data_IF_870904392129
#
_entry.id   IF_870904392129
#
_cell.length_a   1.000
_cell.length_b   1.000
_cell.length_c   1.000
_cell.angle_alpha   90.00
_cell.angle_beta   90.00
_cell.angle_gamma   90.00
#
_symmetry.space_group_name_H-M   'P 1'
#
loop_
_entity.id
_entity.type
_entity.pdbx_description
1 polymer ?
#
# COMPACT_ATOMS: atom_id res chain seq x y z
N UNK A 1 1.49 -16.07 -8.34
CA UNK A 1 2.22 -15.58 -6.69
C UNK A 1 2.26 -14.29 -6.55
N UNK A 2 3.06 -13.10 -7.09
CA UNK A 2 2.88 -12.03 -7.24
C UNK A 2 0.98 -11.43 -7.50
N UNK A 3 0.79 -11.85 -8.58
CA UNK A 3 -1.15 -11.18 -9.20
C UNK A 3 -1.76 -11.83 -7.91
N UNK A 4 -1.59 -12.83 -7.27
CA UNK A 4 -2.63 -13.73 -6.12
C UNK A 4 -2.38 -12.79 -4.72
N UNK A 5 -0.94 -12.15 -4.67
CA UNK A 5 -0.89 -11.27 -3.60
C UNK A 5 -1.85 -10.16 -3.22
N UNK A 6 -1.75 -9.90 -5.16
CA UNK A 6 -2.12 -8.11 -5.15
C UNK A 6 -3.50 -8.04 -5.48
N UNK A 7 -4.22 -9.66 -5.72
CA UNK A 7 -5.64 -9.66 -5.98
C UNK A 7 -5.96 -10.10 -4.01
N UNK A 8 -5.37 -10.31 -3.20
CA UNK A 8 -6.06 -10.73 -2.01
C UNK A 8 -5.61 -9.19 -1.19
N UNK A 9 -4.70 -8.50 -1.42
CA UNK A 9 -4.79 -7.10 -0.86
C UNK A 9 -6.33 -6.09 -1.43
N UNK A 10 -6.34 -6.23 -2.80
CA UNK A 10 -7.82 -5.69 -3.33
C UNK A 10 -8.84 -6.11 -2.49
N UNK A 11 -8.83 -7.53 -2.17
CA UNK A 11 -10.54 -8.11 -1.67
C UNK A 11 -10.33 -7.47 -0.43
N UNK A 12 -9.18 -7.52 0.38
CA UNK A 12 -9.23 -7.01 1.88
C UNK A 12 -9.28 -5.50 1.79
N UNK A 13 -8.91 -4.84 1.06
CA UNK A 13 -9.23 -2.94 0.91
C UNK A 13 -10.65 -2.66 0.04
N UNK A 14 -11.81 -3.91 -0.15
CA UNK A 14 -13.09 -3.68 -0.41
C UNK A 14 -12.99 -3.18 -2.59
N UNK A 15 -11.90 -3.86 -2.98
CA UNK A 15 -11.55 -3.34 -4.17
C UNK A 15 -11.72 -4.41 -5.30
N UNK A 16 -11.85 -5.56 -4.83
CA UNK A 16 -12.14 -6.79 -5.38
C UNK A 16 -13.29 -7.63 -4.64
N UNK A 17 -13.98 -8.69 -5.62
CA UNK A 17 -15.11 -9.62 -4.06
C UNK A 17 -13.99 -10.88 -4.23
N UNK A 18 -13.54 -11.29 -5.13
CA UNK A 18 -12.74 -12.75 -5.20
C UNK A 18 -11.22 -12.71 -5.97
N UNK A 19 -10.61 -14.21 -5.51
CA UNK A 19 -9.89 -13.59 -6.48
C UNK A 19 -10.16 -14.42 -7.74
N UNK A 20 -9.33 -14.36 -9.32
CA UNK A 20 -9.27 -15.05 -9.86
C UNK A 20 -9.25 -16.50 -10.28
N UNK A 21 -8.07 -16.81 -9.49
CA UNK A 21 -8.61 -18.72 -9.16
C UNK A 21 -8.05 -18.47 -7.30
N UNK A 22 -8.50 -19.93 -6.85
CA UNK A 22 -8.46 -20.36 -5.84
C UNK A 22 -6.70 -20.26 -5.24
N UNK A 23 -5.86 -20.12 -4.57
CA UNK A 23 -4.72 -20.47 -4.34
C UNK A 23 -4.11 -22.33 -4.23
N UNK A 24 -3.63 -22.80 -4.66
CA UNK A 24 -2.93 -23.75 -4.22
C UNK A 24 -2.29 -24.33 -2.71
N UNK A 25 -2.19 -25.01 -2.22
CA UNK A 25 -2.00 -24.90 -0.77
C UNK A 25 -0.82 -24.52 -0.43
N UNK A 26 0.40 -25.05 -1.49
CA UNK A 26 1.81 -24.66 -1.27
C UNK A 26 1.66 -22.86 -1.97
N UNK A 27 0.99 -22.49 -2.38
CA UNK A 27 0.68 -21.27 -2.78
C UNK A 27 0.22 -20.04 -1.36
N UNK A 28 -0.13 -20.78 -0.47
CA UNK A 28 -0.91 -20.15 0.71
C UNK A 28 -0.01 -19.58 1.51
N UNK A 29 0.57 -20.52 1.67
CA UNK A 29 1.90 -20.63 2.74
C UNK A 29 3.19 -19.37 2.24
N UNK A 30 3.22 -19.32 0.85
CA UNK A 30 3.67 -18.27 0.19
C UNK A 30 2.98 -17.19 -0.01
N UNK A 31 2.26 -17.05 0.19
CA UNK A 31 1.01 -15.75 0.41
C UNK A 31 1.46 -15.17 1.51
N UNK A 32 1.29 -15.86 2.81
CA UNK A 32 1.42 -15.79 4.33
C UNK A 32 2.85 -15.07 4.14
N UNK A 33 4.21 -15.98 4.00
CA UNK A 33 5.56 -15.17 3.92
C UNK A 33 5.51 -13.97 3.37
N UNK A 34 5.39 -14.07 2.16
CA UNK A 34 5.17 -12.63 1.37
C UNK A 34 4.48 -11.49 2.25
N UNK A 35 3.15 -11.66 3.04
CA UNK A 35 2.61 -10.51 3.67
C UNK A 35 3.11 -10.81 4.63
N UNK A 36 3.63 -11.27 5.44
CA UNK A 36 4.49 -11.10 6.36
C UNK A 36 5.57 -9.98 6.22
N UNK A 37 6.73 -10.77 5.39
CA UNK A 37 7.66 -9.90 4.81
C UNK A 37 7.47 -8.14 4.63
N UNK A 38 6.13 -7.90 3.55
CA UNK A 38 5.93 -6.72 3.07
C UNK A 38 4.95 -5.91 4.60
N UNK A 39 4.85 -6.17 5.94
CA UNK A 39 4.29 -5.84 6.94
C UNK A 39 2.80 -5.74 6.71
N UNK A 40 2.20 -6.77 5.80
CA UNK A 40 0.61 -6.69 5.67
C UNK A 40 -0.45 -7.77 6.31
N UNK A 41 0.36 -8.68 6.69
CA UNK A 41 -0.51 -10.08 7.34
C UNK A 41 -2.16 -9.92 7.89
N UNK A 42 -2.12 -8.88 8.32
CA UNK A 42 -3.07 -8.90 9.28
C UNK A 42 -4.13 -8.23 8.16
N UNK A 43 -3.96 -7.34 7.22
CA UNK A 43 -4.80 -6.84 5.99
C UNK A 43 -4.96 -8.28 4.71
N UNK A 44 -3.91 -9.00 4.63
CA UNK A 44 -4.45 -10.08 3.52
C UNK A 44 -5.12 -11.23 4.61
N UNK A 45 -4.88 -10.96 5.79
CA UNK A 45 -5.75 -12.04 7.07
C UNK A 45 -7.45 -11.88 6.91
N UNK A 46 -7.77 -9.95 6.74
CA UNK A 46 -8.99 -9.95 6.34
C UNK A 46 -9.38 -10.01 4.87
N UNK A 47 -8.85 -10.07 3.84
CA UNK A 47 -8.94 -10.83 2.72
C UNK A 47 -9.10 -12.12 2.71
N UNK A 48 -8.63 -12.85 3.44
CA UNK A 48 -8.47 -14.39 3.68
C UNK A 48 -9.84 -14.91 4.04
N UNK A 49 -10.64 -14.06 5.42
CA UNK A 49 -12.06 -14.35 6.07
C UNK A 49 -12.60 -13.44 5.11
N UNK A 50 -12.78 -12.71 4.18
CA UNK A 50 -14.06 -12.83 3.50
C UNK A 50 -14.00 -13.59 1.86
N UNK A 51 -12.99 -13.95 1.96
CA UNK A 51 -12.97 -14.90 0.58
C UNK A 51 -13.34 -16.53 1.66
N UNK A 52 -13.86 -16.61 2.70
CA UNK A 52 -14.32 -17.72 3.42
C UNK A 52 -16.18 -17.35 3.52
N UNK A 53 -16.18 -16.42 3.25
CA UNK A 53 -17.65 -15.66 3.12
C UNK A 53 -18.22 -16.20 1.56
N UNK A 54 -17.23 -16.46 0.93
CA UNK A 54 -17.58 -17.54 -0.62
C UNK A 54 -17.08 -18.55 -1.11
N UNK A 55 -16.54 -18.65 -0.23
CA UNK A 55 -16.12 -20.46 0.29
C UNK A 55 -15.13 -20.88 0.18
N UNK A 56 -14.14 -20.09 -0.48
CA UNK A 56 -12.79 -20.36 -0.59
C UNK A 56 -12.03 -20.42 1.01
N UNK A 57 -11.46 -21.58 1.36
CA UNK A 57 -10.46 -21.41 2.19
C UNK A 57 -9.11 -21.63 2.40
N UNK A 58 -8.50 -20.76 2.99
CA UNK A 58 -6.70 -21.23 3.38
C UNK A 58 -6.97 -22.73 4.12
N UNK A 59 -5.93 -23.43 3.97
CA UNK A 59 -5.57 -24.29 5.26
C UNK A 59 -5.37 -23.83 6.41
N UNK A 60 -5.58 -24.51 7.45
CA UNK A 60 -6.54 -24.26 8.47
C UNK A 60 -4.76 -23.74 9.80
N UNK A 61 -3.67 -24.52 9.32
CA UNK A 61 -2.36 -23.97 9.76
C UNK A 61 -2.09 -22.10 9.47
N UNK A 62 -2.16 -22.43 8.37
CA UNK A 62 -1.64 -21.23 7.36
C UNK A 62 -3.28 -19.85 8.70
N UNK A 63 -4.27 -20.47 8.05
CA UNK A 63 -5.10 -19.26 8.86
C UNK A 63 -4.71 -18.68 10.40
N UNK A 64 -4.43 -20.22 11.23
CA UNK A 64 -4.18 -19.37 12.84
C UNK A 64 -3.37 -18.88 12.90
N UNK A 65 -2.01 -19.18 11.86
CA UNK A 65 -0.70 -18.39 12.06
C UNK A 65 -1.33 -16.89 11.31
N UNK A 66 -2.16 -16.61 10.25
CA UNK A 66 -2.42 -15.52 10.14
C UNK A 66 -3.30 -14.82 10.87
N UNK A 67 -4.58 -15.15 11.72
CA UNK A 67 -5.18 -14.54 12.46
C UNK A 67 -3.88 -14.06 13.88
N UNK A 68 -3.27 -14.99 14.23
CA UNK A 68 -1.98 -14.11 15.67
C UNK A 68 -1.17 -13.10 15.17
N UNK A 69 -1.02 -12.95 14.29
CA UNK A 69 -0.40 -12.08 13.98
C UNK A 69 -1.63 -10.54 13.35
N UNK A 70 -2.74 -11.00 13.50
CA UNK A 70 -3.28 -10.07 12.92
C UNK A 70 -4.14 -9.65 14.38
N UNK A 71 -3.71 -9.96 14.97
CA UNK A 71 -4.33 -9.96 16.77
C UNK A 71 -2.56 -9.10 16.86
N UNK A 72 -1.84 -9.46 17.12
CA UNK A 72 -0.46 -8.71 17.44
C UNK A 72 -0.48 -7.49 16.55
N UNK A 73 -0.64 -7.33 15.69
CA UNK A 73 -0.98 -6.15 14.51
C UNK A 73 -1.84 -5.38 14.92
N UNK A 74 -3.10 -5.52 15.49
CA UNK A 74 -4.24 -4.64 16.50
C UNK A 74 -3.46 -4.01 17.44
N UNK A 75 -2.97 -4.82 18.44
CA UNK A 75 -2.39 -4.59 19.72
C UNK A 75 -1.50 -3.82 19.71
N UNK A 76 -0.61 -3.68 18.16
CA UNK A 76 0.81 -2.65 17.81
C UNK A 76 0.54 -1.65 17.65
N UNK A 77 -1.16 -0.97 16.92
CA UNK A 77 -1.65 0.20 16.45
C UNK A 77 -2.61 0.76 17.77
N UNK A 78 -3.14 -0.18 18.54
CA UNK A 78 -3.84 0.36 19.58
C UNK A 78 -2.66 1.56 21.05
N UNK A 79 -1.60 0.42 20.51
CA UNK A 79 -0.25 1.17 21.32
C UNK A 79 0.32 2.51 20.52
N UNK A 80 0.16 2.97 19.62
CA UNK A 80 1.02 3.36 18.57
C UNK A 80 0.13 4.92 18.25
N UNK A 81 1.01 5.81 18.80
CA UNK A 81 0.54 7.32 18.99
C UNK A 81 -0.30 8.15 17.69
N UNK A 82 -0.12 7.55 16.77
CA UNK A 82 0.05 8.00 14.63
C UNK A 82 -0.73 6.63 14.33
N UNK A 83 -2.01 5.72 14.51
CA UNK A 83 -2.00 4.04 13.89
C UNK A 83 -1.83 4.98 12.04
N UNK A 84 -1.43 3.71 11.29
CA UNK A 84 -1.08 3.91 10.06
C UNK A 84 -2.51 3.65 9.45
N UNK A 85 -2.91 4.13 8.28
CA UNK A 85 -4.02 4.21 7.34
C UNK A 85 -4.55 2.29 7.25
N UNK A 86 -3.39 1.54 7.54
CA UNK A 86 -3.87 0.11 7.27
C UNK A 86 -4.19 -0.32 8.74
N UNK A 87 -3.72 0.02 9.89
CA UNK A 87 -4.44 0.10 10.72
C UNK A 87 -5.94 0.54 11.13
N UNK A 88 -5.93 2.13 10.87
CA UNK A 88 -7.55 2.23 11.03
C UNK A 88 -8.28 1.82 10.02
N UNK A 89 -7.94 1.13 8.01
CA UNK A 89 -9.12 0.06 7.97
C UNK A 89 -9.11 -1.22 8.79
N UNK A 90 -8.97 -1.33 9.18
CA UNK A 90 -8.69 -2.86 10.43
C UNK A 90 -9.68 -3.03 11.26
N UNK A 91 -9.59 -1.99 12.23
CA UNK A 91 -10.53 -1.35 13.00
C UNK A 91 -11.70 -0.57 12.72
N UNK A 92 -13.10 -1.40 12.87
CA UNK A 92 -13.95 -0.92 12.09
C UNK A 92 -15.05 0.08 13.36
N UNK A 93 -14.30 0.35 14.25
CA UNK A 93 -14.78 1.67 15.29
C UNK A 93 -14.13 2.99 14.37
N UNK A 94 -12.84 2.50 14.42
CA UNK A 94 -12.11 3.44 13.26
C UNK A 94 -12.87 3.83 11.96
N UNK A 95 -13.52 2.90 11.10
CA UNK A 95 -13.82 2.94 9.84
C UNK A 95 -15.42 4.14 10.13
N UNK A 96 -15.79 4.15 11.00
CA UNK A 96 -17.28 5.07 11.59
C UNK A 96 -16.63 6.52 11.93
N UNK A 97 -15.02 6.29 12.48
CA UNK A 97 -14.60 7.93 12.42
C UNK A 97 -14.12 8.54 11.16
N UNK A 98 -14.16 7.64 9.77
CA UNK A 98 -13.75 8.29 8.82
C UNK A 98 -14.79 9.21 8.10
N UNK A 99 -15.88 9.28 8.76
CA UNK A 99 -16.74 10.21 8.64
C UNK A 99 -16.46 11.48 8.94
N UNK A 100 -15.79 11.84 10.28
CA UNK A 100 -15.56 12.71 11.31
C UNK A 100 -13.92 13.49 11.21
N UNK A 101 -13.21 12.71 10.68
CA UNK A 101 -11.54 13.22 10.99
C UNK A 101 -11.30 13.80 10.11
N UNK A 102 -11.71 15.27 10.18
CA UNK A 102 -10.64 16.88 9.84
C UNK A 102 -9.49 16.16 10.82
N UNK A 103 -9.74 15.96 12.38
CA UNK A 103 -8.73 15.98 13.05
C UNK A 103 -7.43 15.17 12.77
N UNK A 104 -7.45 14.12 11.71
CA UNK A 104 -6.20 13.54 11.59
C UNK A 104 -4.87 14.63 10.77
N UNK A 105 -5.69 15.53 10.32
CA UNK A 105 -4.54 16.50 9.57
C UNK A 105 -3.45 17.14 10.46
N UNK A 106 -4.52 17.66 11.33
CA UNK A 106 -3.94 18.52 11.89
C UNK A 106 -2.99 17.72 13.35
N UNK A 107 -3.12 16.97 13.47
CA UNK A 107 -2.28 15.42 14.30
C UNK A 107 -0.63 15.10 13.86
N UNK A 108 -0.71 14.85 12.50
CA UNK A 108 -0.03 14.37 11.73
C UNK A 108 0.34 15.15 10.48
N UNK A 109 1.62 15.20 9.92
CA UNK A 109 2.28 15.90 8.92
C UNK A 109 1.73 14.74 8.16
N UNK A 110 0.82 14.53 6.75
CA UNK A 110 0.56 13.95 5.47
C UNK A 110 1.65 13.53 5.15
N UNK A 111 1.75 12.28 4.86
CA UNK A 111 2.83 11.68 4.13
C UNK A 111 3.05 12.33 2.61
N UNK A 112 4.21 12.68 2.50
CA UNK A 112 4.14 13.18 0.75
C UNK A 112 4.78 11.93 -0.06
N UNK A 113 4.74 12.39 -1.31
CA UNK A 113 5.74 11.47 -1.97
C UNK A 113 7.39 11.61 -2.27
N UNK A 114 7.81 12.79 -1.50
CA UNK A 114 9.32 12.67 -1.29
C UNK A 114 9.59 12.15 0.11
N UNK A 115 8.42 11.97 0.81
CA UNK A 115 9.23 10.89 2.01
C UNK A 115 8.63 9.15 1.53
N UNK A 116 7.98 8.80 0.55
CA UNK A 116 7.79 7.80 0.23
C UNK A 116 8.90 6.96 -0.55
N UNK A 117 9.69 8.64 -1.65
CA UNK A 117 10.71 8.36 -2.04
C UNK A 117 11.91 8.13 -1.17
N UNK A 118 12.21 8.77 -0.21
CA UNK A 118 13.20 8.80 0.89
C UNK A 118 12.86 7.05 1.15
N UNK A 119 11.53 6.97 1.86
CA UNK A 119 11.64 5.36 2.10
C UNK A 119 12.49 4.08 1.20
N UNK A 120 11.84 4.46 0.33
CA UNK A 120 12.22 3.42 -1.45
C UNK A 120 14.01 3.67 -0.98
N UNK A 121 14.71 4.83 -1.50
CA UNK A 121 16.21 5.15 -1.48
C UNK A 121 16.92 4.42 -0.12
N UNK A 122 15.97 4.24 0.97
CA UNK A 122 15.97 3.96 2.06
C UNK A 122 16.33 2.56 2.62
N UNK A 123 15.44 1.59 1.51
CA UNK A 123 15.38 0.31 1.58
C UNK A 123 13.93 -0.07 2.29
N UNK A 124 13.12 0.53 2.58
CA UNK A 124 12.17 0.45 3.88
C UNK A 124 10.78 0.90 3.38
N UNK A 125 10.76 0.21 2.06
CA UNK A 125 9.25 1.37 1.12
C UNK A 125 8.81 -0.66 0.93
N UNK A 126 7.63 -0.77 1.83
CA UNK A 126 7.17 -2.08 1.82
C UNK A 126 5.62 -1.91 1.31
N UNK A 127 5.38 -3.02 1.55
CA UNK A 127 3.48 -2.87 0.80
C UNK A 127 2.97 -2.32 1.81
N UNK A 128 2.92 -1.87 3.23
CA UNK A 128 2.32 -1.44 3.87
C UNK A 128 2.23 0.29 4.29
N UNK A 129 3.24 0.76 3.46
CA UNK A 129 3.43 2.18 3.10
C UNK A 129 2.56 2.68 1.68
N UNK A 130 2.69 1.92 0.88
CA UNK A 130 2.35 1.37 -0.47
C UNK A 130 0.57 1.75 -0.40
N UNK A 131 -0.33 0.76 0.34
CA UNK A 131 -1.77 1.12 1.41
C UNK A 131 -1.67 2.00 1.74
N UNK A 132 -1.04 2.27 2.45
CA UNK A 132 -1.11 4.10 3.49
C UNK A 132 -1.09 4.90 2.45
N UNK A 133 -0.32 4.95 1.51
CA UNK A 133 0.03 6.55 0.49
C UNK A 133 -1.23 5.85 -0.22
N UNK A 134 -1.69 5.51 -0.80
CA UNK A 134 -2.68 5.00 -1.19
C UNK A 134 -4.70 5.42 -0.89
N UNK A 135 -4.41 4.98 0.48
CA UNK A 135 -5.35 5.88 0.89
C UNK A 135 -5.40 7.18 1.46
N UNK A 136 -4.52 7.18 1.60
CA UNK A 136 -4.13 9.25 1.83
C UNK A 136 -4.43 9.71 0.56
N UNK A 137 -3.98 9.57 -0.42
CA UNK A 137 -4.17 9.98 -1.82
C UNK A 137 -5.72 10.01 -1.94
N UNK A 138 -6.56 8.85 -1.57
CA UNK A 138 -7.76 9.05 -1.95
C UNK A 138 -9.18 10.21 -1.46
N UNK A 139 -8.09 10.09 0.42
CA UNK A 139 -8.62 11.37 1.21
C UNK A 139 -8.28 12.74 0.19
N UNK A 140 -7.21 13.12 0.09
CA UNK A 140 -6.92 14.18 -0.29
C UNK A 140 -7.57 14.60 -1.79
N UNK A 141 -8.04 13.45 -2.15
CA UNK A 141 -9.24 13.71 -3.41
C UNK A 141 -10.28 14.91 -3.25
N UNK A 142 -10.95 14.97 -2.35
CA UNK A 142 -11.92 15.91 -1.80
C UNK A 142 -11.24 17.09 -1.77
N UNK A 143 -10.00 17.36 -1.19
CA UNK A 143 -9.28 18.45 -0.99
C UNK A 143 -8.62 19.08 -2.31
N UNK A 144 -8.52 18.16 -3.16
CA UNK A 144 -7.39 18.42 -4.18
C UNK A 144 -8.29 19.71 -5.45
N UNK A 145 -9.53 18.83 -5.74
CA UNK A 145 -10.70 20.41 -6.14
C UNK A 145 -9.56 21.78 -5.85
N UNK A 146 -9.22 21.91 -4.89
CA UNK A 146 -8.94 23.21 -4.38
C UNK A 146 -7.28 23.59 -4.56
N UNK A 147 -6.48 22.25 -4.52
CA UNK A 147 -5.42 22.40 -4.61
C UNK A 147 -5.12 22.73 -6.25
N UNK A 148 -5.61 22.04 -7.05
CA UNK A 148 -5.62 22.02 -8.41
C UNK A 148 -5.42 23.22 -8.84
N UNK A 149 -6.40 24.24 -8.33
CA UNK A 149 -6.56 25.62 -8.76
C UNK A 149 -5.23 26.38 -8.18
N UNK A 150 -4.48 25.83 -7.49
CA UNK A 150 -3.10 26.33 -7.04
C UNK A 150 -1.64 26.06 -7.36
N UNK A 151 -1.25 25.75 -8.55
CA UNK A 151 -0.22 24.63 -9.48
C UNK A 151 0.56 24.19 -8.03
N UNK A 152 -0.17 23.81 -7.12
CA UNK A 152 0.01 23.31 -5.93
C UNK A 152 1.40 21.55 -5.85
N UNK A 153 0.88 20.89 -7.20
CA UNK A 153 0.97 19.48 -7.78
C UNK A 153 2.66 19.18 -8.27
N UNK A 154 3.16 20.47 -9.01
CA UNK A 154 4.04 20.74 -9.83
C UNK A 154 5.10 21.70 -8.83
N UNK A 155 4.76 21.98 -7.89
CA UNK A 155 6.44 22.60 -7.56
C UNK A 155 6.63 21.55 -6.33
N UNK A 156 6.33 20.60 -6.29
CA UNK A 156 6.74 19.18 -5.14
C UNK A 156 7.24 18.28 -6.06
N UNK A 157 7.67 18.78 -7.10
CA UNK A 157 8.51 17.16 -8.28
C UNK A 157 9.41 18.27 -8.75
N UNK A 158 10.17 18.80 -7.84
CA UNK A 158 11.17 19.42 -8.96
C UNK A 158 12.48 19.05 -9.04
N UNK A 159 12.79 17.87 -8.09
CA UNK A 159 14.05 17.18 -8.66
C UNK A 159 13.50 15.75 -9.73
N UNK A 160 14.55 16.02 -10.69
CA UNK A 160 14.07 14.89 -11.96
C UNK A 160 14.14 13.67 -11.06
N UNK A 161 14.82 13.13 -9.45
CA UNK A 161 14.31 11.94 -9.40
C UNK A 161 13.09 11.24 -9.00
N UNK A 162 12.65 12.39 -8.11
CA UNK A 162 11.24 12.62 -7.47
C UNK A 162 10.10 12.19 -8.55
N UNK A 163 10.54 13.05 -9.54
CA UNK A 163 9.47 13.13 -10.47
C UNK A 163 9.00 11.32 -11.11
N UNK A 164 10.39 11.03 -11.46
CA UNK A 164 10.50 9.68 -12.02
C UNK A 164 9.71 9.07 -11.06
N UNK A 165 9.98 8.74 -9.96
CA UNK A 165 9.47 7.89 -8.77
C UNK A 165 8.43 8.17 -8.62
N UNK A 166 7.77 9.01 -9.07
CA UNK A 166 6.26 9.59 -8.17
C UNK A 166 5.45 8.87 -9.82
N UNK A 167 5.82 8.93 -10.77
CA UNK A 167 5.59 7.72 -11.96
C UNK A 167 5.56 6.53 -12.19
N UNK A 168 6.57 6.11 -11.11
CA UNK A 168 6.75 4.97 -10.99
C UNK A 168 5.35 4.58 -9.82
N UNK A 169 5.65 5.26 -8.74
CA UNK A 169 4.93 4.84 -7.76
C UNK A 169 3.24 4.72 -8.28
N UNK A 170 2.37 5.83 -9.33
CA UNK A 170 1.52 5.88 -9.59
C UNK A 170 1.44 4.54 -10.35
N UNK A 171 2.22 4.16 -11.48
CA UNK A 171 1.99 2.71 -11.69
C UNK A 171 1.72 1.64 -10.68
N UNK A 172 2.70 1.40 -9.45
CA UNK A 172 2.53 0.25 -8.56
C UNK A 172 0.84 0.66 -8.14
N UNK A 173 0.66 2.03 -7.64
CA UNK A 173 -0.60 1.59 -7.12
C UNK A 173 -1.89 1.58 -8.09
N UNK A 174 -1.96 1.83 -9.53
CA UNK A 174 -2.37 1.20 -10.30
C UNK A 174 -2.51 -0.28 -9.83
N UNK A 175 -1.53 -1.23 -10.16
CA UNK A 175 -1.18 -2.58 -10.37
C UNK A 175 -1.73 -3.27 -8.92
N UNK A 176 -1.62 -2.55 -7.67
CA UNK A 176 -1.70 -3.11 -6.58
C UNK A 176 -3.35 -3.07 -6.20
N UNK A 177 -3.27 -1.82 -6.33
CA UNK A 177 -4.53 -0.82 -5.57
C UNK A 177 -6.25 -0.49 -6.75
N UNK A 178 -5.61 -1.00 -7.78
CA UNK A 178 -6.91 -0.99 -8.91
C UNK A 178 -6.83 1.02 -8.73
N UNK A 179 -5.75 1.43 -8.67
CA UNK A 179 -6.02 3.23 -8.67
C UNK A 179 -6.54 3.79 -10.23
N UNK A 180 -7.54 4.52 -9.93
CA UNK A 180 -8.01 5.29 -11.20
C UNK A 180 -6.82 6.43 -11.61
N UNK A 181 -7.40 6.70 -13.11
CA UNK A 181 -5.98 7.60 -13.21
C UNK A 181 -6.72 9.02 -13.47
N UNK A 182 -7.93 9.47 -12.53
CA UNK A 182 -8.48 10.48 -11.87
C UNK A 182 -7.72 11.01 -10.70
N UNK A 183 -7.11 9.85 -9.74
CA UNK A 183 -7.15 9.70 -8.95
C UNK A 183 -5.33 10.64 -8.66
N UNK A 184 -4.48 9.93 -9.97
CA UNK A 184 -3.46 9.63 -9.77
C UNK A 184 -2.64 11.54 -9.91
N UNK A 185 -1.61 12.05 -8.92
CA UNK A 185 -0.80 12.95 -9.07
C UNK A 185 -0.31 13.11 -10.57
N UNK A 186 0.46 12.18 -11.26
CA UNK A 186 0.90 12.39 -12.49
C UNK A 186 0.50 11.12 -13.31
N UNK A 187 1.05 11.36 -14.62
CA UNK A 187 0.85 10.09 -15.56
C UNK A 187 1.61 8.97 -14.84
N UNK A 188 1.27 7.52 -15.02
CA UNK A 188 1.99 6.42 -14.91
C UNK A 188 3.40 6.47 -15.73
N UNK A 189 4.37 5.30 -15.31
CA UNK A 189 5.02 5.04 -16.03
C UNK A 189 5.16 3.15 -15.60
N UNK A 190 5.11 2.48 -16.21
CA UNK A 190 5.30 1.09 -16.23
C UNK A 190 6.57 0.64 -16.43
N UNK A 191 7.33 1.08 -16.85
CA UNK A 191 8.88 0.84 -16.77
C UNK A 191 9.47 1.37 -15.34
N UNK A 192 9.33 2.40 -14.93
CA UNK A 192 9.56 2.69 -13.19
C UNK A 192 9.10 1.94 -12.50
N UNK A 193 7.46 1.73 -12.57
CA UNK A 193 6.54 0.89 -11.61
C UNK A 193 7.24 -0.32 -11.10
N UNK A 194 7.80 -1.10 -12.20
CA UNK A 194 7.87 -2.55 -12.60
C UNK A 194 9.37 -2.54 -11.72
N UNK A 195 9.97 -1.73 -11.90
CA UNK A 195 11.17 -1.44 -11.12
C UNK A 195 11.25 -1.40 -9.14
N UNK A 196 10.35 -0.45 -9.21
CA UNK A 196 9.99 -0.16 -7.44
C UNK A 196 9.49 -1.01 -6.81
N UNK A 197 8.73 -2.09 -7.88
CA UNK A 197 7.94 -3.00 -7.56
C UNK A 197 8.72 -4.52 -7.04
N UNK A 198 9.76 -4.25 -8.38
CA UNK A 198 10.82 -5.65 -8.14
C UNK A 198 11.44 -5.12 -6.54
N UNK A 199 12.15 -3.81 -7.17
CA UNK A 199 13.36 -3.89 -5.78
C UNK A 199 12.46 -3.55 -4.23
N UNK A 200 10.65 -3.79 -4.00
CA UNK A 200 10.40 -3.75 -2.76
C UNK A 200 9.89 -5.08 -2.24
N UNK A 201 9.46 -5.78 -3.61
CA UNK A 201 9.22 -7.40 -3.09
C UNK A 201 10.55 -8.53 -3.01
N UNK A 202 11.47 -8.14 -3.68
CA UNK A 202 12.57 -9.15 -3.98
C UNK A 202 13.92 -8.85 -2.90
N UNK A 203 13.46 -7.32 -2.75
CA UNK A 203 14.89 -7.08 -2.02
C UNK A 203 16.33 -6.43 -2.26
N UNK A 204 16.97 -6.39 -3.24
CA UNK A 204 18.30 -6.77 -3.68
C UNK A 204 19.18 -5.44 -4.84
N UNK A 205 19.03 -4.83 -5.02
CA UNK A 205 19.66 -4.03 -5.51
C UNK A 205 19.70 -2.17 -5.51
N UNK A 206 20.08 -1.75 -4.09
CA UNK A 206 20.74 -1.17 -3.93
C UNK A 206 21.55 -0.47 -4.90
N UNK A 207 22.66 -0.84 -5.36
CA UNK A 207 23.16 -0.09 -6.52
C UNK A 207 22.94 0.39 -7.64
N UNK A 208 21.98 -0.24 -8.26
CA UNK A 208 21.50 -0.21 -9.47
C UNK A 208 20.78 0.80 -9.47
N UNK A 209 19.66 0.77 -7.86
CA UNK A 209 18.31 2.07 -7.64
C UNK A 209 19.64 3.13 -7.42
N UNK A 210 20.64 3.16 -6.65
CA UNK A 210 21.39 4.29 -6.29
C UNK A 210 21.89 5.15 -7.71
N UNK A 211 22.25 4.11 -8.86
CA UNK A 211 22.22 4.35 -10.26
C UNK A 211 21.14 5.16 -10.72
N UNK A 212 19.97 4.48 -11.04
CA UNK A 212 19.04 5.15 -11.13
C UNK A 212 18.58 6.20 -11.22
N UNK A 213 17.89 6.42 -9.81
CA UNK A 213 17.37 7.72 -9.29
C UNK A 213 18.82 8.81 -8.61
N UNK A 214 19.97 8.45 -8.25
CA UNK A 214 21.03 9.47 -7.89
C UNK A 214 21.85 10.51 -8.80
N UNK A 215 22.11 9.14 -9.83
CA UNK A 215 22.85 10.00 -11.33
C UNK A 215 22.66 11.36 -11.59
N UNK A 216 21.63 11.81 -11.22
CA UNK A 216 20.79 12.86 -11.91
C UNK A 216 20.76 14.16 -10.69
N UNK A 217 20.87 14.28 -9.98
CA UNK A 217 21.47 15.67 -8.99
C UNK A 217 22.72 16.77 -9.59
#
# INVERSE_FOLDING_TARGET
>A
MKQLFFELIQVATDRRECLERGPEPEEWQALHELAQRQAVAGICYRGVERLFEFGLRAPQDVSIDWMAEAEEMKEQNEQAKAPSYVARYYDEELRNLRQSSDDYYVLNKPMTIEDVYRLFLAQRLNMRVVIDYYFLLLKTERHYETLKTSGFPYVLLRSFGVRRFARGMMWVLQEVMDMERSQMLCKPSGREGRFILQEMLDGHQKLEMLKRYQRLQ
#
